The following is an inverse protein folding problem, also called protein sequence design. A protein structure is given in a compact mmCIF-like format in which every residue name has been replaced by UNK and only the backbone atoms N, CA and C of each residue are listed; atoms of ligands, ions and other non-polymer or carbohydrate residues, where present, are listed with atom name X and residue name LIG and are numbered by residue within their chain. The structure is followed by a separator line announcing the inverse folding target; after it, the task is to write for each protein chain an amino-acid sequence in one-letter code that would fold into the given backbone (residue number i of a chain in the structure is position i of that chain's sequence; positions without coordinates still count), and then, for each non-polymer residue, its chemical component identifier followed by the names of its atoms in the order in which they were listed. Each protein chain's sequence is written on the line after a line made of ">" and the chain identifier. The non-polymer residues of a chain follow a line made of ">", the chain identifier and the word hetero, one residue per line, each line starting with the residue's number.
data_IF_389458372076
#
_entry.id   IF_389458372076
#
_cell.length_a   1.000
_cell.length_b   1.000
_cell.length_c   1.000
_cell.angle_alpha   90.00
_cell.angle_beta   90.00
_cell.angle_gamma   90.00
#
_symmetry.space_group_name_H-M   'P 1'
#
loop_
_entity.id
_entity.type
_entity.pdbx_description
1 polymer ?
#
# COMPACT_ATOMS: atom_id res chain seq x y z
N UNK A 1 19.28 -3.10 23.66
CA UNK A 1 19.55 -4.25 23.08
C UNK A 1 18.02 -4.91 23.20
N UNK A 2 17.36 -5.45 22.29
CA UNK A 2 15.73 -5.51 22.31
C UNK A 2 16.05 -7.16 22.62
N UNK A 3 14.92 -7.56 23.14
CA UNK A 3 15.03 -9.11 23.36
C UNK A 3 14.26 -9.98 22.04
N UNK A 4 15.54 -10.78 21.30
CA UNK A 4 15.37 -11.46 19.93
C UNK A 4 15.20 -12.99 20.07
N UNK A 5 14.15 -13.16 18.65
CA UNK A 5 14.69 -14.84 18.86
C UNK A 5 13.94 -15.08 17.35
N UNK A 6 13.64 -16.15 16.87
CA UNK A 6 13.06 -16.67 15.67
C UNK A 6 12.24 -18.02 15.75
N UNK A 7 11.14 -18.36 14.92
CA UNK A 7 10.59 -19.72 14.23
C UNK A 7 10.65 -20.09 13.24
N UNK A 8 10.38 -21.56 13.19
CA UNK A 8 10.46 -22.14 12.35
C UNK A 8 9.83 -23.29 11.74
N UNK A 9 8.81 -22.50 10.50
CA UNK A 9 7.74 -22.98 9.75
C UNK A 9 8.23 -24.17 8.69
N UNK A 10 7.22 -25.38 8.17
CA UNK A 10 7.58 -26.16 7.15
C UNK A 10 6.67 -25.47 6.29
N UNK A 11 6.75 -25.19 5.36
CA UNK A 11 6.16 -24.74 3.83
C UNK A 11 4.72 -25.94 3.31
N UNK A 12 3.88 -25.41 3.65
CA UNK A 12 2.60 -26.77 2.87
C UNK A 12 3.04 -26.95 1.33
N UNK A 13 3.15 -28.04 0.59
CA UNK A 13 3.35 -28.26 -0.56
C UNK A 13 2.51 -27.45 -1.68
N UNK A 14 1.92 -26.93 -1.68
CA UNK A 14 0.62 -25.75 -2.72
C UNK A 14 1.54 -24.52 -2.74
N UNK A 15 2.45 -24.25 -1.52
CA UNK A 15 3.12 -23.31 -1.55
C UNK A 15 4.83 -23.06 -1.57
N UNK A 16 5.12 -24.30 -1.98
CA UNK A 16 6.31 -24.53 -2.44
C UNK A 16 6.45 -23.80 -3.75
N UNK A 17 8.20 -22.67 -3.16
CA UNK A 17 8.30 -22.20 -4.96
C UNK A 17 7.90 -21.09 -5.01
N UNK A 18 6.94 -20.24 -4.55
CA UNK A 18 6.06 -19.26 -4.56
C UNK A 18 6.20 -18.38 -3.92
N UNK A 19 6.69 -16.59 -4.41
CA UNK A 19 7.20 -15.64 -3.84
C UNK A 19 5.51 -15.16 -2.98
N UNK A 20 5.48 -15.50 -1.91
CA UNK A 20 4.02 -15.22 -1.46
C UNK A 20 4.23 -14.81 0.35
N UNK A 21 4.35 -13.69 0.50
CA UNK A 21 3.96 -13.24 2.41
C UNK A 21 3.28 -14.37 2.73
N UNK A 22 3.06 -15.00 3.63
CA UNK A 22 2.64 -15.49 4.19
C UNK A 22 1.55 -14.48 5.54
N UNK A 23 0.10 -15.07 5.32
CA UNK A 23 -0.95 -14.55 6.49
C UNK A 23 -1.12 -14.62 7.88
N UNK A 24 -1.63 -14.13 8.48
CA UNK A 24 -1.85 -15.02 9.87
C UNK A 24 -2.36 -16.17 10.47
N UNK A 25 -3.15 -16.07 9.48
CA UNK A 25 -4.02 -17.76 8.85
C UNK A 25 -3.21 -18.73 9.20
N UNK A 26 -1.61 -18.41 8.06
CA UNK A 26 -1.08 -19.96 8.26
C UNK A 26 -0.14 -20.06 9.59
N UNK A 27 -0.21 -19.03 9.57
CA UNK A 27 0.91 -19.44 11.37
C UNK A 27 -0.09 -19.49 12.59
N UNK A 28 -1.43 -19.60 12.44
CA UNK A 28 -2.76 -19.82 13.65
C UNK A 28 -3.13 -21.47 13.31
N UNK A 29 -2.87 -21.75 11.88
CA UNK A 29 -3.03 -23.12 11.53
C UNK A 29 -2.01 -24.10 11.62
N UNK A 30 -0.23 -23.41 11.81
CA UNK A 30 0.68 -24.57 11.50
C UNK A 30 1.31 -24.37 12.81
N UNK A 31 1.78 -25.05 13.78
CA UNK A 31 3.18 -25.01 14.40
C UNK A 31 4.74 -25.01 14.02
N UNK A 32 5.49 -24.21 14.97
CA UNK A 32 6.46 -24.69 14.22
C UNK A 32 7.47 -25.78 14.63
N UNK A 33 8.09 -26.42 13.88
CA UNK A 33 8.83 -27.37 13.64
C UNK A 33 10.46 -27.23 14.58
N UNK A 34 10.88 -25.84 14.81
CA UNK A 34 12.06 -25.36 15.31
C UNK A 34 11.67 -23.98 16.13
N UNK A 35 12.21 -23.58 16.81
CA UNK A 35 12.13 -22.09 17.83
C UNK A 35 13.59 -22.17 18.74
N UNK A 36 13.89 -20.63 18.91
CA UNK A 36 14.95 -20.22 20.21
C UNK A 36 14.26 -20.78 21.07
N UNK A 37 14.69 -21.39 22.03
CA UNK A 37 14.33 -22.24 22.81
C UNK A 37 13.49 -21.17 23.90
N UNK A 38 14.66 -19.58 24.26
CA UNK A 38 13.26 -18.52 24.95
C UNK A 38 14.36 -16.92 23.82
N UNK A 39 13.26 -16.20 23.98
CA UNK A 39 13.53 -15.03 23.66
C UNK A 39 14.60 -14.47 24.20
N UNK A 40 16.01 -13.52 24.10
CA UNK A 40 17.20 -13.36 24.58
C UNK A 40 17.19 -11.93 24.31
N UNK A 41 18.00 -11.01 25.30
CA UNK A 41 18.22 -9.85 25.20
C UNK A 41 19.80 -9.96 25.22
N UNK A 42 20.50 -10.46 23.56
CA UNK A 42 21.79 -10.60 23.13
C UNK A 42 21.97 -10.20 21.75
N UNK A 43 23.17 -10.05 21.22
CA UNK A 43 23.13 -9.22 19.98
C UNK A 43 23.08 -10.33 19.10
N UNK A 44 23.21 -11.30 19.51
CA UNK A 44 23.06 -12.86 18.40
C UNK A 44 22.35 -13.95 19.52
N UNK A 45 21.35 -14.91 18.65
CA UNK A 45 20.78 -15.84 18.85
C UNK A 45 20.95 -16.48 17.97
N UNK A 46 21.39 -18.44 18.64
CA UNK A 46 21.61 -19.28 17.31
C UNK A 46 21.12 -20.72 18.20
N UNK A 47 20.70 -21.32 17.20
CA UNK A 47 20.01 -22.59 17.19
C UNK A 47 20.53 -23.70 15.96
N UNK A 48 21.11 -24.76 16.63
CA UNK A 48 21.15 -25.73 15.74
C UNK A 48 20.01 -26.95 15.80
N UNK A 49 19.64 -26.77 14.90
CA UNK A 49 18.25 -27.85 14.24
C UNK A 49 18.85 -29.00 13.16
N UNK A 50 18.23 -30.02 13.60
CA UNK A 50 17.94 -31.40 12.59
C UNK A 50 16.56 -31.13 11.86
N UNK A 51 16.18 -31.05 10.36
CA UNK A 51 14.95 -30.71 10.28
C UNK A 51 14.90 -31.97 8.77
N UNK A 52 13.84 -32.89 8.65
CA UNK A 52 13.58 -33.72 7.37
C UNK A 52 13.97 -32.47 6.23
N UNK A 53 14.77 -33.41 5.00
CA UNK A 53 14.57 -32.90 3.65
C UNK A 53 13.31 -31.87 3.39
N UNK A 54 13.07 -30.76 2.92
CA UNK A 54 11.98 -29.36 2.91
C UNK A 54 12.15 -28.52 2.59
N UNK A 55 10.96 -27.53 2.21
CA UNK A 55 11.15 -25.77 2.76
C UNK A 55 10.72 -25.71 3.78
N UNK A 56 11.50 -24.59 4.30
CA UNK A 56 11.05 -24.38 5.96
C UNK A 56 11.08 -23.01 5.63
N UNK A 57 10.49 -21.81 6.50
CA UNK A 57 10.49 -20.62 6.50
C UNK A 57 10.95 -20.22 8.22
N UNK A 58 12.10 -19.08 8.20
CA UNK A 58 12.46 -18.64 9.59
C UNK A 58 11.69 -17.46 9.92
N UNK A 59 11.39 -16.89 10.75
CA UNK A 59 10.69 -15.53 11.30
C UNK A 59 11.54 -15.13 12.08
N UNK A 60 12.43 -14.14 11.73
CA UNK A 60 12.76 -13.73 12.91
C UNK A 60 11.99 -12.90 13.17
N UNK A 61 12.16 -12.53 14.75
CA UNK A 61 11.58 -11.20 15.19
C UNK A 61 12.22 -10.84 16.67
N UNK A 62 11.77 -9.68 17.02
CA UNK A 62 11.60 -9.32 18.89
C UNK A 62 10.52 -10.18 19.24
N UNK A 63 10.59 -9.79 20.80
CA UNK A 63 9.70 -10.33 21.20
C UNK A 63 8.51 -9.99 21.29
N UNK A 64 8.35 -8.27 21.49
CA UNK A 64 7.00 -7.33 21.98
C UNK A 64 7.34 -7.20 20.38
N UNK A 65 6.23 -6.50 20.17
CA UNK A 65 6.05 -6.05 18.52
C UNK A 65 6.14 -4.25 18.65
N UNK A 66 6.56 -3.87 17.62
CA UNK A 66 6.56 -2.57 17.50
C UNK A 66 8.28 -1.81 17.83
N UNK A 67 8.77 -3.02 17.97
CA UNK A 67 10.33 -2.60 17.91
C UNK A 67 11.14 -2.38 17.08
N UNK A 68 12.01 -1.23 16.54
CA UNK A 68 12.67 -1.12 16.04
C UNK A 68 14.00 -1.99 15.63
N UNK A 69 14.46 -2.44 14.81
CA UNK A 69 15.95 -2.84 15.08
C UNK A 69 16.49 -3.20 13.41
N UNK A 70 17.63 -3.21 13.22
CA UNK A 70 17.93 -4.17 12.26
C UNK A 70 19.11 -5.22 12.48
N UNK A 71 19.14 -6.44 11.76
CA UNK A 71 19.12 -7.54 11.91
C UNK A 71 20.45 -8.01 10.91
N UNK A 72 20.93 -9.33 10.96
CA UNK A 72 21.39 -10.25 9.71
C UNK A 72 20.66 -11.78 10.31
N UNK A 73 20.62 -12.47 9.44
CA UNK A 73 20.39 -13.87 9.24
C UNK A 73 21.47 -14.62 8.63
N UNK A 74 21.79 -15.62 9.87
CA UNK A 74 22.75 -16.37 8.54
C UNK A 74 22.71 -17.84 9.02
N UNK A 75 22.44 -18.71 7.61
CA UNK A 75 22.14 -20.02 7.48
C UNK A 75 23.50 -20.70 7.80
N UNK A 76 24.07 -22.02 8.06
CA UNK A 76 24.73 -22.81 7.64
C UNK A 76 24.59 -24.28 7.96
N UNK A 77 24.49 -24.88 6.79
CA UNK A 77 23.99 -26.08 6.63
C UNK A 77 25.17 -27.41 6.58
N UNK A 78 24.90 -28.30 6.46
CA UNK A 78 25.93 -29.36 6.45
C UNK A 78 26.21 -29.89 5.10
N UNK A 79 25.36 -29.81 4.22
CA UNK A 79 24.76 -29.89 2.70
C UNK A 79 24.40 -28.64 2.30
N UNK A 80 24.30 -28.23 1.04
CA UNK A 80 23.61 -27.55 0.30
C UNK A 80 22.35 -27.53 0.45
N UNK A 81 22.26 -26.14 0.56
CA UNK A 81 20.62 -25.66 1.59
C UNK A 81 20.27 -24.09 0.77
N UNK A 82 20.03 -24.19 -0.35
CA UNK A 82 19.45 -22.73 -0.76
C UNK A 82 18.86 -21.85 -0.20
N UNK A 83 18.90 -20.39 0.16
CA UNK A 83 18.39 -19.62 0.98
C UNK A 83 17.35 -18.53 0.07
N UNK A 84 16.58 -18.26 0.52
CA UNK A 84 15.85 -17.01 -0.78
C UNK A 84 14.80 -15.97 0.58
N UNK A 85 15.19 -14.92 0.30
CA UNK A 85 13.83 -14.24 0.97
C UNK A 85 12.85 -14.34 0.58
N UNK A 86 11.66 -15.09 1.68
CA UNK A 86 10.33 -14.99 1.11
C UNK A 86 9.38 -13.63 1.34
N UNK A 87 9.29 -13.01 0.26
CA UNK A 87 8.15 -11.81 0.26
C UNK A 87 7.19 -11.78 -1.27
N UNK A 88 6.24 -10.28 -1.44
CA UNK A 88 4.91 -10.77 -2.16
C UNK A 88 6.19 -9.55 -2.86
N UNK A 89 6.18 -10.50 -4.85
CA UNK A 89 6.52 -9.25 -5.93
C UNK A 89 5.79 -8.03 -6.26
N UNK A 90 6.45 -7.11 -6.61
CA UNK A 90 5.71 -5.93 -6.95
C UNK A 90 4.82 -6.04 -7.88
N UNK A 91 3.62 -5.72 -7.85
CA UNK A 91 2.35 -5.85 -8.78
C UNK A 91 1.46 -4.85 -8.69
N UNK A 92 1.23 -4.48 -9.51
CA UNK A 92 -0.39 -3.44 -9.87
C UNK A 92 -1.36 -4.50 -10.33
N UNK A 93 -2.45 -4.20 -10.01
CA UNK A 93 -3.81 -5.32 -10.87
C UNK A 93 -4.84 -4.23 -10.53
N UNK A 94 -4.62 -2.93 -11.26
CA UNK A 94 -5.61 -2.03 -11.15
C UNK A 94 -6.65 -2.46 -12.09
N UNK A 95 -8.46 -2.12 -11.87
CA UNK A 95 -9.21 -2.40 -12.97
C UNK A 95 -8.78 -1.30 -14.02
N UNK A 96 -9.26 -1.75 -14.68
CA UNK A 96 -9.77 -1.10 -16.14
C UNK A 96 -10.27 0.21 -15.88
N UNK A 97 -10.25 1.51 -16.02
CA UNK A 97 -10.88 2.55 -15.82
C UNK A 97 -11.96 1.99 -17.05
N UNK A 98 -13.10 2.22 -17.10
CA UNK A 98 -14.42 1.94 -17.64
C UNK A 98 -14.97 3.39 -17.77
N UNK A 99 -14.31 4.64 -18.43
CA UNK A 99 -14.29 5.70 -19.22
C UNK A 99 -15.48 5.45 -19.34
N UNK A 100 -16.55 5.98 -18.49
CA UNK A 100 -18.06 6.33 -18.72
C UNK A 100 -18.07 7.44 -20.08
N UNK A 101 -18.86 7.82 -21.24
CA UNK A 101 -19.18 8.57 -21.73
C UNK A 101 -20.06 9.88 -20.76
N UNK A 102 -19.96 10.63 -21.15
CA UNK A 102 -20.64 12.01 -20.44
C UNK A 102 -22.18 10.87 -20.45
N UNK A 103 -22.88 10.64 -21.20
CA UNK A 103 -24.37 10.42 -21.12
C UNK A 103 -24.31 9.26 -20.39
N UNK A 104 -23.70 8.83 -20.04
CA UNK A 104 -23.57 7.59 -18.77
C UNK A 104 -23.27 7.79 -17.82
N UNK A 105 -22.76 9.24 -17.49
CA UNK A 105 -23.19 9.69 -16.00
C UNK A 105 -24.33 9.66 -15.92
N UNK A 106 -24.73 9.45 -14.24
CA UNK A 106 -26.08 9.90 -13.83
C UNK A 106 -26.28 11.91 -13.85
N UNK A 107 -27.95 11.47 -14.03
CA UNK A 107 -27.79 12.97 -13.63
C UNK A 107 -27.65 13.78 -12.76
N UNK A 108 -27.94 13.21 -11.72
CA UNK A 108 -27.68 13.49 -10.00
C UNK A 108 -26.31 13.90 -9.53
N UNK A 109 -25.41 12.87 -10.59
CA UNK A 109 -23.94 13.47 -10.73
C UNK A 109 -23.64 14.77 -10.68
N UNK A 110 -24.44 14.54 -12.29
CA UNK A 110 -23.68 15.84 -13.14
C UNK A 110 -25.15 17.12 -12.82
N UNK A 111 -26.00 17.13 -11.65
CA UNK A 111 -26.20 18.76 -11.01
C UNK A 111 -25.80 18.83 -9.91
N UNK A 112 -25.05 18.10 -9.15
CA UNK A 112 -24.10 17.74 -8.42
C UNK A 112 -22.36 18.21 -8.68
N UNK A 113 -22.05 17.69 -9.78
CA UNK A 113 -20.76 18.30 -10.51
C UNK A 113 -21.27 20.03 -10.90
N UNK A 114 -22.11 20.27 -11.40
CA UNK A 114 -22.45 21.60 -11.72
C UNK A 114 -22.86 22.45 -10.79
N UNK A 115 -23.63 22.03 -9.61
CA UNK A 115 -23.34 23.06 -8.31
C UNK A 115 -22.24 23.43 -7.69
N UNK A 116 -20.57 22.61 -7.93
CA UNK A 116 -19.81 22.78 -7.60
C UNK A 116 -18.60 23.34 -8.43
N UNK A 117 -18.82 22.80 -9.99
CA UNK A 117 -17.68 23.40 -10.75
C UNK A 117 -18.23 24.67 -10.79
N UNK A 118 -17.82 25.77 -11.38
CA UNK A 118 -17.65 27.02 -10.98
C UNK A 118 -18.17 27.66 -12.82
N UNK A 119 -18.37 28.83 -12.99
CA UNK A 119 -18.59 29.05 -14.41
C UNK A 119 -18.25 28.38 -15.59
N UNK A 120 -16.74 28.31 -15.64
CA UNK A 120 -15.78 27.04 -15.77
C UNK A 120 -16.19 25.72 -16.21
N UNK A 121 -17.12 25.10 -15.59
CA UNK A 121 -17.60 23.85 -15.88
C UNK A 121 -16.21 22.83 -15.35
N UNK A 122 -15.34 23.06 -14.47
CA UNK A 122 -14.09 22.47 -14.23
C UNK A 122 -13.90 22.91 -12.62
N UNK A 123 -13.20 21.39 -11.92
CA UNK A 123 -12.62 21.83 -10.50
C UNK A 123 -11.49 22.16 -10.38
N UNK A 124 -11.10 23.10 -10.17
CA UNK A 124 -9.70 23.28 -9.37
C UNK A 124 -9.34 22.42 -7.95
N UNK A 125 -8.20 22.40 -7.62
CA UNK A 125 -7.77 21.39 -6.52
C UNK A 125 -8.39 21.94 -5.19
N UNK A 126 -8.51 23.25 -5.29
CA UNK A 126 -9.37 24.40 -3.90
C UNK A 126 -10.63 23.77 -3.66
N UNK A 127 -11.49 23.81 -5.03
CA UNK A 127 -12.96 23.60 -4.97
C UNK A 127 -12.60 21.88 -4.89
N UNK A 128 -12.08 20.88 -5.18
CA UNK A 128 -11.75 19.69 -5.01
C UNK A 128 -11.81 19.53 -3.17
N UNK A 129 -10.89 20.16 -2.90
CA UNK A 129 -10.18 20.17 -1.19
C UNK A 129 -11.84 20.39 -0.80
N UNK A 130 -12.58 21.84 -1.19
CA UNK A 130 -13.67 22.20 -0.13
C UNK A 130 -14.74 21.10 -0.20
N UNK A 131 -15.09 20.94 -1.64
CA UNK A 131 -16.42 19.61 -1.86
C UNK A 131 -15.89 18.22 -0.90
N UNK A 132 -14.48 17.32 -0.85
CA UNK A 132 -14.28 16.44 -0.17
C UNK A 132 -14.19 16.38 1.11
N UNK A 133 -13.86 17.76 1.81
CA UNK A 133 -14.33 18.10 3.15
C UNK A 133 -15.53 17.97 3.64
N UNK A 134 -16.47 18.85 2.82
CA UNK A 134 -17.58 19.09 3.22
C UNK A 134 -17.89 17.19 3.37
N UNK A 135 -17.74 16.59 1.99
CA UNK A 135 -18.44 15.19 2.37
C UNK A 135 -17.72 14.11 3.87
N UNK A 136 -16.87 14.15 3.59
CA UNK A 136 -15.95 13.76 4.88
C UNK A 136 -16.60 13.91 6.48
N UNK A 137 -16.72 15.50 6.98
CA UNK A 137 -17.10 15.81 7.70
C UNK A 137 -18.47 15.14 7.79
N UNK A 138 -19.58 14.44 7.35
CA UNK A 138 -20.46 13.83 7.27
C UNK A 138 -20.29 12.39 7.97
N UNK A 139 -18.97 11.45 8.04
CA UNK A 139 -18.20 10.59 8.17
C UNK A 139 -17.73 10.94 9.25
N UNK A 140 -18.24 11.04 10.39
CA UNK A 140 -17.68 11.10 11.97
C UNK A 140 -16.88 9.65 12.53
N UNK A 141 -17.08 8.66 11.49
CA UNK A 141 -16.38 7.58 11.85
C UNK A 141 -14.63 7.50 11.61
N UNK A 142 -14.28 8.33 10.95
CA UNK A 142 -12.90 8.99 10.66
C UNK A 142 -12.54 9.45 11.44
N UNK A 143 -11.52 9.38 12.09
CA UNK A 143 -10.22 10.45 12.65
C UNK A 143 -9.11 10.74 11.46
N UNK A 144 -10.15 12.14 10.47
CA UNK A 144 -9.23 13.28 9.71
C UNK A 144 -9.49 14.58 10.31
N UNK A 145 -8.63 15.43 9.69
CA UNK A 145 -9.09 16.78 9.45
C UNK A 145 -9.31 16.97 8.46
N UNK A 146 -10.13 15.88 7.15
CA UNK A 146 -10.10 16.31 5.94
C UNK A 146 -8.94 16.47 4.97
N UNK A 147 -8.89 16.21 3.60
CA UNK A 147 -8.01 16.22 2.54
C UNK A 147 -7.75 17.67 3.12
N UNK A 148 -5.50 17.22 2.90
CA UNK A 148 -5.30 18.48 2.23
C UNK A 148 -4.94 19.06 0.75
N UNK A 149 -4.90 19.96 0.89
CA UNK A 149 -4.27 20.56 -0.06
C UNK A 149 -3.08 19.79 -1.31
N UNK A 150 -2.18 19.19 -0.70
CA UNK A 150 -1.24 18.07 -1.47
C UNK A 150 -1.71 17.38 -1.80
N UNK A 151 -2.26 16.41 -1.01
CA UNK A 151 -3.40 15.33 -1.30
C UNK A 151 -4.33 15.54 -2.90
N UNK A 152 -5.40 16.80 -2.49
CA UNK A 152 -5.92 17.27 -3.74
C UNK A 152 -5.60 17.39 -4.92
N UNK A 153 -3.85 17.86 -4.72
CA UNK A 153 -3.02 18.25 -6.15
C UNK A 153 -2.77 17.00 -6.74
N UNK A 154 -2.25 15.97 -5.68
CA UNK A 154 -1.88 14.47 -6.15
C UNK A 154 -2.87 14.06 -7.04
N UNK A 155 -4.40 14.00 -6.33
CA UNK A 155 -5.50 13.49 -7.33
C UNK A 155 -5.97 13.99 -8.60
N UNK A 156 -5.88 15.30 -8.35
CA UNK A 156 -5.65 16.20 -10.02
C UNK A 156 -5.19 15.32 -10.57
N UNK A 157 -3.57 15.62 -10.32
CA UNK A 157 -2.52 15.28 -11.20
C UNK A 157 -2.36 13.68 -11.89
N UNK A 158 -3.19 12.54 -11.64
CA UNK A 158 -3.66 11.42 -11.52
C UNK A 158 -4.60 11.82 -12.03
N UNK A 159 -5.58 12.42 -12.77
CA UNK A 159 -6.83 12.64 -13.34
C UNK A 159 -6.83 13.26 -14.25
N UNK A 160 -6.06 14.45 -14.34
CA UNK A 160 -6.01 15.36 -15.51
C UNK A 160 -5.21 14.76 -16.49
N UNK A 161 -6.30 14.45 -17.59
CA UNK A 161 -5.32 13.63 -18.85
C UNK A 161 -5.20 14.69 -19.81
N UNK A 162 -5.84 16.36 -19.72
CA UNK A 162 -5.57 16.70 -21.24
C UNK A 162 -5.06 18.13 -20.57
N UNK A 163 -4.32 18.15 -19.22
CA UNK A 163 -3.47 18.77 -18.69
C UNK A 163 -3.27 19.83 -18.28
N UNK A 164 -4.98 20.33 -18.07
CA UNK A 164 -5.46 21.59 -17.49
C UNK A 164 -5.44 22.04 -16.43
N UNK A 165 -4.57 20.98 -15.63
CA UNK A 165 -4.34 21.27 -13.83
C UNK A 165 -5.62 21.36 -13.03
N UNK A 166 -6.75 21.32 -13.45
CA UNK A 166 -8.22 21.01 -13.09
C UNK A 166 -8.94 20.17 -13.61
N UNK A 167 -10.00 19.23 -13.40
CA UNK A 167 -10.94 18.40 -13.41
C UNK A 167 -12.43 18.66 -14.38
N UNK A 168 -12.22 18.25 -15.34
CA UNK A 168 -13.86 17.58 -15.69
C UNK A 168 -14.58 16.71 -15.39
N UNK A 169 -15.72 16.68 -15.67
CA UNK A 169 -17.11 16.09 -15.06
C UNK A 169 -16.81 14.96 -15.49
N UNK A 170 -16.08 13.95 -16.65
CA UNK A 170 -15.58 12.35 -16.55
C UNK A 170 -14.70 12.20 -15.66
N UNK A 171 -13.30 13.18 -15.49
CA UNK A 171 -12.44 12.94 -14.66
C UNK A 171 -12.82 12.67 -12.77
N UNK A 172 -13.73 13.55 -12.85
CA UNK A 172 -13.75 13.84 -11.57
C UNK A 172 -14.67 12.47 -10.78
N UNK A 173 -15.31 12.29 -12.15
CA UNK A 173 -16.57 11.24 -11.74
C UNK A 173 -15.55 10.06 -11.39
N UNK A 174 -14.65 9.69 -12.39
CA UNK A 174 -13.82 8.69 -12.09
C UNK A 174 -12.83 8.66 -10.76
N UNK A 175 -12.29 9.77 -10.52
CA UNK A 175 -11.93 10.06 -8.71
C UNK A 175 -12.94 10.22 -7.98
N UNK A 176 -14.06 10.42 -8.09
CA UNK A 176 -14.91 10.11 -7.34
C UNK A 176 -15.26 8.79 -7.14
N UNK A 177 -15.88 7.75 -7.88
CA UNK A 177 -15.65 6.38 -7.52
C UNK A 177 -14.35 5.63 -7.27
N UNK A 178 -13.11 6.19 -7.19
CA UNK A 178 -12.30 5.83 -6.62
C UNK A 178 -12.19 6.13 -5.32
N UNK A 179 -12.62 7.42 -4.72
CA UNK A 179 -12.40 7.69 -3.66
C UNK A 179 -13.58 7.01 -2.41
N UNK A 180 -14.59 6.76 -3.51
CA UNK A 180 -15.64 6.00 -2.61
C UNK A 180 -15.03 4.21 -2.73
N UNK A 181 -14.54 3.47 -3.28
CA UNK A 181 -13.93 2.54 -3.14
C UNK A 181 -13.16 2.46 -1.51
N UNK A 182 -12.24 3.16 -2.49
CA UNK A 182 -11.03 3.65 -1.20
C UNK A 182 -11.52 3.88 0.19
N UNK A 183 -12.73 4.15 0.50
CA UNK A 183 -13.50 3.87 1.51
C UNK A 183 -13.82 2.92 2.04
N UNK A 184 -14.34 2.33 0.72
CA UNK A 184 -14.88 1.13 1.44
C UNK A 184 -13.85 0.23 2.24
N UNK A 185 -12.74 0.10 1.23
CA UNK A 185 -11.68 -0.81 1.67
C UNK A 185 -10.97 -0.24 3.02
N UNK A 186 -11.09 1.15 3.41
CA UNK A 186 -10.62 1.87 4.73
C UNK A 186 -11.38 1.04 5.92
N UNK A 187 -12.62 1.16 5.66
CA UNK A 187 -13.77 0.78 6.61
C UNK A 187 -13.83 -0.52 6.91
N UNK A 188 -13.60 -1.63 5.63
CA UNK A 188 -13.24 -2.64 6.01
C UNK A 188 -11.68 -3.49 6.70
N UNK A 189 -11.11 -2.55 6.72
CA UNK A 189 -9.80 -3.07 7.06
C UNK A 189 -9.57 -2.41 8.59
N UNK A 190 -10.31 -0.92 8.78
CA UNK A 190 -10.42 -0.23 9.61
C UNK A 190 -10.98 -1.37 11.29
N UNK A 191 -10.57 -2.03 11.39
CA UNK A 191 -10.84 -3.79 12.07
C UNK A 191 -11.04 -3.22 13.35
N UNK A 192 -10.40 -2.39 14.19
CA UNK A 192 -10.16 -2.21 15.73
C UNK A 192 -11.41 -0.63 15.70
N UNK A 193 -11.77 -0.32 14.28
CA UNK A 193 -12.99 0.84 14.57
C UNK A 193 -12.12 2.16 15.33
N UNK A 194 -10.94 2.29 14.99
CA UNK A 194 -10.42 3.64 15.41
C UNK A 194 -10.60 4.53 14.85
N UNK A 195 -11.05 4.63 13.71
CA UNK A 195 -10.83 5.38 12.49
C UNK A 195 -9.85 5.50 11.88
N UNK A 196 -8.62 5.28 12.53
CA UNK A 196 -7.42 4.90 11.45
C UNK A 196 -6.72 3.67 11.04
N UNK A 197 -5.93 3.60 10.51
CA UNK A 197 -5.27 2.25 10.04
C UNK A 197 -3.91 2.40 10.43
N UNK A 198 -3.57 1.76 11.05
CA UNK A 198 -2.06 1.00 11.43
C UNK A 198 -1.34 0.65 10.65
N UNK A 199 0.09 0.24 10.65
CA UNK A 199 0.86 -0.38 9.71
C UNK A 199 0.56 -2.05 9.29
N UNK A 200 0.09 -3.03 10.12
CA UNK A 200 -0.72 -3.94 9.38
C UNK A 200 -2.11 -3.92 8.89
N UNK A 201 -3.40 -3.25 9.06
CA UNK A 201 -4.36 -2.94 8.72
C UNK A 201 -4.13 -2.40 7.11
N UNK A 202 -2.62 -1.48 6.81
CA UNK A 202 -2.63 -0.97 5.59
C UNK A 202 -2.00 -1.81 4.91
N UNK A 203 -0.90 -2.87 4.82
CA UNK A 203 -0.69 -3.85 4.27
C UNK A 203 -1.48 -4.48 3.80
N UNK A 204 -2.73 -4.76 4.46
CA UNK A 204 -3.96 -5.48 3.80
C UNK A 204 -4.86 -4.69 2.94
N UNK A 205 -4.95 -3.53 3.01
CA UNK A 205 -5.45 -2.61 2.66
C UNK A 205 -5.07 -2.06 1.14
N UNK A 206 -4.08 -2.16 1.05
CA UNK A 206 -3.39 -2.00 -0.08
C UNK A 206 -3.24 -3.53 -0.86
N UNK A 207 -3.06 -4.42 -0.75
CA UNK A 207 -4.10 -5.69 -1.28
C UNK A 207 -5.06 -5.26 -1.86
N UNK A 208 -5.67 -5.31 -0.97
CA UNK A 208 -7.01 -5.10 -1.78
C UNK A 208 -7.90 -4.33 -2.66
N UNK A 209 -6.93 -2.99 -2.50
CA UNK A 209 -6.62 -2.29 -3.54
C UNK A 209 -6.37 -2.51 -4.75
N UNK A 210 -5.54 -3.50 -4.93
CA UNK A 210 -4.81 -4.43 -6.37
C UNK A 210 -3.73 -4.30 -5.99
N UNK A 211 -2.86 -3.76 -5.40
CA UNK A 211 -0.95 -3.69 -5.25
C UNK A 211 -0.66 -4.40 -4.32
N UNK A 212 0.39 -5.33 -5.06
CA UNK A 212 1.04 -6.57 -4.42
C UNK A 212 2.60 -6.00 -3.84
N UNK A 213 2.85 -5.57 -3.06
CA UNK A 213 4.35 -4.92 -2.54
C UNK A 213 5.32 -5.32 -1.67
N UNK A 214 6.73 -5.56 -1.84
CA UNK A 214 7.37 -6.17 -0.92
C UNK A 214 7.61 -4.76 0.39
N UNK A 215 7.85 -5.88 1.59
CA UNK A 215 8.21 -5.22 3.03
C UNK A 215 8.96 -4.21 2.95
N UNK A 216 9.88 -3.78 2.31
CA UNK A 216 10.30 -2.31 2.16
C UNK A 216 9.59 -1.30 1.45
N UNK A 217 8.95 -1.67 0.43
CA UNK A 217 8.10 -0.48 -0.20
C UNK A 217 6.55 -0.17 1.10
N UNK A 218 6.57 -1.22 1.47
CA UNK A 218 5.82 -1.30 3.03
C UNK A 218 6.12 0.01 4.04
N UNK A 219 7.20 -0.42 4.16
CA UNK A 219 7.86 -0.02 5.21
C UNK A 219 8.38 1.34 4.75
N UNK A 220 8.32 2.54 3.12
CA UNK A 220 8.77 2.91 3.10
C UNK A 220 6.99 4.35 3.27
N UNK A 221 6.09 3.36 2.69
CA UNK A 221 4.90 3.76 2.97
C UNK A 221 4.35 4.20 4.09
N UNK A 222 4.90 3.77 5.17
CA UNK A 222 4.16 3.71 6.53
C UNK A 222 5.65 5.00 6.99
N UNK A 223 6.72 5.12 6.84
CA UNK A 223 7.43 6.17 7.14
C UNK A 223 7.18 7.47 6.63
N UNK A 224 6.39 7.03 5.26
CA UNK A 224 5.89 8.52 4.78
C UNK A 224 4.75 8.77 4.81
N UNK A 225 3.49 8.33 4.96
CA UNK A 225 2.59 8.45 5.68
C UNK A 225 1.71 8.06 6.84
N UNK A 226 2.14 7.64 7.57
CA UNK A 226 2.09 7.51 9.39
C UNK A 226 2.24 8.67 9.91
N UNK A 227 1.33 8.75 10.53
CA UNK A 227 1.60 10.28 11.89
C UNK A 227 2.42 9.44 12.82
N UNK A 228 2.60 10.20 13.67
CA UNK A 228 3.92 10.35 15.07
C UNK A 228 3.29 8.62 15.87
N UNK A 229 1.79 7.98 15.44
CA UNK A 229 1.58 7.45 16.25
C UNK A 229 1.56 5.99 15.40
N UNK A 230 2.34 6.01 14.38
CA UNK A 230 2.04 5.02 13.34
C UNK A 230 0.41 4.81 13.17
N UNK A 231 -0.38 5.59 13.07
CA UNK A 231 -1.67 5.57 12.75
C UNK A 231 -1.86 6.50 10.74
N UNK A 232 -2.24 5.55 10.01
CA UNK A 232 -2.57 6.36 8.63
C UNK A 232 -4.21 6.83 8.59
N UNK A 233 -4.18 8.26 8.37
CA UNK A 233 -5.69 8.51 8.24
C UNK A 233 -5.91 8.49 6.86
N UNK A 234 -7.46 8.73 7.43
CA UNK A 234 -7.89 8.51 5.41
C UNK A 234 -7.60 9.60 4.23
N UNK A 235 -7.23 10.47 4.91
CA UNK A 235 -6.39 11.35 3.78
C UNK A 235 -4.97 11.09 3.60
N UNK A 236 -4.44 10.66 4.45
CA UNK A 236 -2.78 10.08 3.81
C UNK A 236 -3.22 8.73 3.43
N UNK A 237 -3.94 8.23 3.42
CA UNK A 237 -4.44 6.76 3.16
C UNK A 237 -4.59 6.76 1.02
N UNK A 238 -5.32 7.69 1.07
CA UNK A 238 -5.85 7.84 -0.20
C UNK A 238 -4.85 8.66 -0.67
N UNK A 239 -4.22 9.87 -0.64
CA UNK A 239 -3.15 10.51 -1.18
C UNK A 239 -1.57 9.17 -1.45
N UNK A 240 -1.49 8.37 -0.49
CA UNK A 240 -0.36 7.07 -0.70
C UNK A 240 -1.37 6.78 -2.14
N UNK A 241 -2.47 5.81 -1.81
CA UNK A 241 -3.24 5.19 -3.11
C UNK A 241 -2.88 5.94 -4.27
N UNK A 242 -3.38 6.54 -4.81
CA UNK A 242 -3.33 7.96 -6.05
C UNK A 242 -2.07 7.99 -6.48
N UNK A 243 -0.78 8.82 -5.00
CA UNK A 243 0.41 8.14 -5.96
C UNK A 243 0.89 7.57 -6.23
N UNK A 244 0.79 6.24 -5.72
CA UNK A 244 1.26 4.59 -5.93
C UNK A 244 1.19 4.18 -7.67
N UNK A 245 -0.58 4.57 -7.41
CA UNK A 245 -1.17 4.47 -9.14
C UNK A 245 -0.66 5.23 -9.95
N UNK A 246 -0.34 6.59 -9.79
CA UNK A 246 0.13 7.63 -10.53
C UNK A 246 1.36 6.61 -10.88
N UNK A 247 2.34 6.27 -10.08
CA UNK A 247 4.04 5.57 -10.37
C UNK A 247 3.73 3.91 -11.22
N UNK A 248 2.70 3.61 -10.64
CA UNK A 248 2.58 2.45 -11.61
C UNK A 248 1.99 2.55 -12.98
N UNK A 249 1.32 3.70 -13.14
CA UNK A 249 0.60 3.96 -14.37
C UNK A 249 2.00 4.11 -15.33
N UNK A 250 2.73 5.60 -14.94
CA UNK A 250 3.86 6.06 -15.61
C UNK A 250 4.74 5.03 -15.92
N UNK A 251 5.34 3.65 -14.80
CA UNK A 251 6.51 2.74 -15.11
C UNK A 251 5.79 2.37 -16.33
N UNK A 252 4.58 2.00 -16.53
CA UNK A 252 4.19 1.04 -17.00
C UNK A 252 4.00 1.44 -19.04
N UNK A 253 3.69 2.52 -18.45
CA UNK A 253 3.77 4.18 -20.15
C UNK A 253 4.81 4.18 -20.59
N UNK A 254 6.01 4.11 -20.18
CA UNK A 254 7.27 4.15 -20.46
C UNK A 254 8.32 2.59 -20.67
N UNK A 255 7.68 1.66 -19.79
CA UNK A 255 8.34 -0.20 -20.03
C UNK A 255 7.58 -0.43 -21.01
N UNK A 256 7.78 -0.12 -22.63
CA UNK A 256 7.04 -0.37 -23.48
C UNK A 256 7.55 -1.93 -24.09
N UNK A 257 8.91 -2.59 -23.53
CA UNK A 257 9.62 -3.82 -23.91
C UNK A 257 9.40 -4.80 -22.80
N UNK A 258 8.67 -4.49 -21.37
CA UNK A 258 8.04 -4.95 -20.40
C UNK A 258 9.27 -6.25 -19.66
N UNK A 259 10.26 -5.15 -19.78
CA UNK A 259 11.73 -5.81 -19.47
C UNK A 259 11.78 -5.58 -17.98
N UNK A 260 10.96 -4.69 -17.25
CA UNK A 260 11.11 -4.66 -16.14
C UNK A 260 12.13 -2.75 -15.40
N UNK A 261 12.27 -2.68 -16.76
CA UNK A 261 13.56 -1.27 -16.62
C UNK A 261 13.38 -0.45 -17.41
N UNK A 262 13.21 0.93 -16.67
CA UNK A 262 12.98 2.20 -17.28
C UNK A 262 14.18 2.94 -17.44
N UNK A 263 14.35 3.84 -18.74
CA UNK A 263 15.89 4.66 -18.91
C UNK A 263 15.42 5.89 -18.81
N UNK A 264 16.13 6.70 -18.49
CA UNK A 264 15.91 8.35 -17.76
C UNK A 264 17.02 9.15 -18.09
N UNK A 265 17.22 10.17 -18.45
CA UNK A 265 17.71 11.12 -18.58
C UNK A 265 17.36 12.50 -17.64
N UNK A 266 18.56 13.08 -17.05
CA UNK A 266 18.29 14.13 -16.29
C UNK A 266 16.54 14.74 -16.32
N UNK A 267 16.33 15.76 -17.17
CA UNK A 267 15.37 16.00 -17.26
C UNK A 267 13.68 15.23 -17.12
N UNK A 268 13.81 13.98 -17.60
CA UNK A 268 12.61 13.10 -17.63
C UNK A 268 12.78 12.85 -16.11
N UNK A 269 13.57 12.83 -15.76
CA UNK A 269 13.64 12.36 -14.22
C UNK A 269 13.48 13.26 -13.35
N UNK A 270 13.73 14.76 -13.16
CA UNK A 270 12.93 15.74 -12.61
C UNK A 270 11.26 16.30 -13.05
N UNK A 271 11.60 15.94 -14.81
CA UNK A 271 9.63 16.21 -14.92
C UNK A 271 8.87 15.31 -14.00
N UNK A 272 9.18 13.70 -13.85
CA UNK A 272 8.21 12.89 -13.22
C UNK A 272 8.30 12.78 -11.71
N UNK A 273 9.73 13.16 -10.83
CA UNK A 273 9.38 14.01 -9.53
C UNK A 273 8.81 14.57 -9.05
N UNK A 274 9.06 15.28 -9.68
CA UNK A 274 8.53 17.09 -9.02
C UNK A 274 7.36 17.35 -9.63
N UNK A 275 6.34 16.40 -10.94
CA UNK A 275 4.91 16.68 -10.58
C UNK A 275 4.32 15.33 -10.36
N UNK A 276 4.81 14.15 -10.03
CA UNK A 276 4.25 13.31 -9.48
C UNK A 276 3.84 13.47 -8.01
#
# INVERSE_FOLDING_TARGET
>A
METIGFAVYEVPRELVGQPVHLKRDFFLANSSRARTESFINLREVSNRVRLPPGEYIVVPSTFEPNREADFVLRFFSEKGAATQELDDQIQANLPDEAVLSEEEIDDTFKTLFSKLAGEDMEISVKELQTILNRIISKHKDLRTNGFSLESCRSMVNLMDRDGNGKLGLVEFNILWNRIRNYLTIFRKFDLDKSGSMSAYEMRMAIEAAGFKLNKKLHELIITRYSEPDLAVDFDNFVCCLVRLETMFRFFKALDTDLDGVVTFDLFKWLQLTMFA
#
